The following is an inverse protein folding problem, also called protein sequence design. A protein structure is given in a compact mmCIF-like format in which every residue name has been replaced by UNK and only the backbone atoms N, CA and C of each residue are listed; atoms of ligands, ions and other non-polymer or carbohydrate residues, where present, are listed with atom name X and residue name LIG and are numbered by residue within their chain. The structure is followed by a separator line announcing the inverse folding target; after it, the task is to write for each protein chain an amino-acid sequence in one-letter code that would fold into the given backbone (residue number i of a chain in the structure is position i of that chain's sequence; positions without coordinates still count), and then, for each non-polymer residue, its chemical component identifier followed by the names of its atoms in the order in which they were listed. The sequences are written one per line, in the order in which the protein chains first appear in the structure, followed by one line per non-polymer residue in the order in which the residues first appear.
data_IF_745180121691
#
_entry.id   IF_745180121691
#
_cell.length_a   1.000
_cell.length_b   1.000
_cell.length_c   1.000
_cell.angle_alpha   90.00
_cell.angle_beta   90.00
_cell.angle_gamma   90.00
#
_symmetry.space_group_name_H-M   'P 1'
#
loop_
_entity.id
_entity.type
_entity.pdbx_description
1 polymer ?
#
# COMPACT_ATOMS: atom_id res chain seq x y z
N UNK A 1 -13.70 14.39 -51.65
CA UNK A 1 -14.08 15.11 -49.90
C UNK A 1 -14.21 14.51 -48.70
N UNK A 2 -14.83 13.21 -48.69
CA UNK A 2 -14.50 12.27 -47.50
C UNK A 2 -13.35 11.43 -47.14
N UNK A 3 -12.43 11.06 -47.55
CA UNK A 3 -11.28 10.52 -47.26
C UNK A 3 -10.28 11.77 -46.51
N UNK A 4 -10.41 13.13 -47.57
CA UNK A 4 -9.61 14.14 -46.71
C UNK A 4 -10.07 14.54 -45.13
N UNK A 5 -11.23 14.47 -45.17
CA UNK A 5 -12.06 14.60 -43.36
C UNK A 5 -11.68 13.36 -42.60
N UNK A 6 -11.53 12.24 -43.12
CA UNK A 6 -10.72 11.03 -42.08
C UNK A 6 -9.62 11.48 -42.18
N UNK A 7 -8.70 11.92 -42.94
CA UNK A 7 -7.27 11.54 -42.55
C UNK A 7 -6.78 13.07 -41.58
N UNK A 8 -7.64 13.71 -41.49
CA UNK A 8 -8.31 15.35 -41.14
C UNK A 8 -8.56 14.97 -39.63
N UNK A 9 -9.58 14.25 -39.66
CA UNK A 9 -9.45 13.61 -38.31
C UNK A 9 -8.93 12.99 -37.56
N UNK A 10 -8.14 12.03 -37.96
CA UNK A 10 -6.92 11.42 -37.79
C UNK A 10 -6.10 11.51 -36.80
N UNK A 11 -5.37 13.25 -38.08
CA UNK A 11 -4.36 13.45 -37.73
C UNK A 11 -4.68 14.79 -36.16
N UNK A 12 -6.15 14.72 -35.95
CA UNK A 12 -5.81 16.02 -34.53
C UNK A 12 -6.33 15.07 -33.69
N UNK A 13 -6.56 13.71 -34.26
CA UNK A 13 -7.12 12.44 -32.76
C UNK A 13 -5.30 12.18 -32.34
N UNK A 14 -4.37 11.92 -33.36
CA UNK A 14 -2.98 11.62 -33.09
C UNK A 14 -2.32 12.53 -32.11
N UNK A 15 -2.49 13.40 -32.90
CA UNK A 15 -2.08 14.96 -31.89
C UNK A 15 -2.11 15.08 -30.51
N UNK A 16 -3.89 14.66 -30.37
CA UNK A 16 -4.20 14.85 -28.68
C UNK A 16 -3.26 13.35 -28.41
N UNK A 17 -3.45 12.28 -28.57
CA UNK A 17 -3.02 11.17 -28.03
C UNK A 17 -1.69 11.67 -27.97
N UNK A 18 -1.17 12.07 -28.65
CA UNK A 18 0.49 12.26 -28.46
C UNK A 18 1.04 13.09 -27.48
N UNK A 19 0.32 14.45 -26.87
CA UNK A 19 -0.13 15.35 -25.58
C UNK A 19 -0.64 14.59 -24.53
N UNK A 20 -1.33 13.70 -24.56
CA UNK A 20 -1.74 13.10 -23.17
C UNK A 20 -0.71 12.19 -23.31
N UNK A 21 -0.32 11.55 -23.91
CA UNK A 21 0.91 10.46 -23.64
C UNK A 21 1.81 11.23 -22.60
N UNK A 22 2.40 12.28 -23.42
CA UNK A 22 3.73 13.38 -22.68
C UNK A 22 3.13 13.77 -21.45
N UNK A 23 2.11 13.55 -21.27
CA UNK A 23 1.36 14.24 -19.60
C UNK A 23 1.41 12.99 -18.88
N UNK A 24 1.01 11.61 -19.35
CA UNK A 24 0.91 10.98 -18.27
C UNK A 24 2.37 10.04 -18.39
N UNK A 25 3.03 9.99 -19.24
CA UNK A 25 4.63 10.12 -19.12
C UNK A 25 5.54 11.05 -17.89
N UNK A 26 5.14 12.24 -18.17
CA UNK A 26 5.40 12.93 -17.32
C UNK A 26 4.93 12.80 -15.37
N UNK A 27 3.89 12.42 -15.33
CA UNK A 27 3.26 12.10 -14.22
C UNK A 27 3.48 11.25 -13.78
N UNK A 28 3.49 9.88 -14.41
CA UNK A 28 4.46 8.56 -13.74
C UNK A 28 6.01 8.63 -13.20
N UNK A 29 6.69 9.75 -14.37
CA UNK A 29 8.17 9.78 -13.83
C UNK A 29 7.95 11.06 -12.37
N UNK A 30 7.34 11.81 -12.39
CA UNK A 30 7.55 12.59 -10.93
C UNK A 30 6.86 11.64 -10.09
N UNK A 31 5.15 10.86 -10.19
CA UNK A 31 5.12 9.54 -9.41
C UNK A 31 6.34 8.79 -9.25
N UNK A 32 6.98 8.18 -9.77
CA UNK A 32 8.18 6.98 -9.55
C UNK A 32 9.05 8.14 -8.18
N UNK A 33 9.61 9.16 -9.07
CA UNK A 33 10.56 9.90 -8.01
C UNK A 33 10.15 10.37 -6.79
N UNK A 34 8.91 10.61 -6.52
CA UNK A 34 7.93 10.76 -5.54
C UNK A 34 8.72 9.66 -4.48
N UNK A 35 7.91 8.36 -5.11
CA UNK A 35 8.10 6.98 -4.06
C UNK A 35 9.67 6.86 -3.93
N UNK A 36 10.43 6.99 -4.57
CA UNK A 36 11.78 6.95 -4.10
C UNK A 36 12.38 7.29 -3.04
N UNK A 37 11.57 9.16 -3.09
CA UNK A 37 12.41 10.12 -2.28
C UNK A 37 11.63 9.59 -0.90
N UNK A 38 9.94 9.17 -1.10
CA UNK A 38 9.57 8.31 0.41
C UNK A 38 10.12 7.40 1.09
N UNK A 39 10.57 6.71 0.16
CA UNK A 39 11.49 5.28 0.55
C UNK A 39 12.77 5.59 1.22
N UNK A 40 13.47 6.84 0.71
CA UNK A 40 14.31 7.17 1.36
C UNK A 40 14.23 8.15 3.08
N UNK A 41 13.18 8.51 3.03
CA UNK A 41 12.92 9.29 3.58
C UNK A 41 12.72 8.62 5.27
N UNK A 42 11.40 7.53 4.93
CA UNK A 42 11.33 6.38 5.42
C UNK A 42 12.19 5.73 6.19
N UNK A 43 13.68 5.46 5.68
CA UNK A 43 14.58 4.68 6.09
C UNK A 43 15.62 5.71 6.76
N UNK A 44 15.85 7.25 6.18
CA UNK A 44 16.32 8.25 7.38
C UNK A 44 15.56 8.54 8.49
N UNK A 45 14.18 8.32 8.90
CA UNK A 45 13.44 8.44 9.66
C UNK A 45 13.72 7.39 10.98
N UNK A 46 13.52 5.91 10.05
CA UNK A 46 14.16 4.96 11.10
C UNK A 46 15.69 4.62 11.66
N UNK A 47 16.12 5.55 11.21
CA UNK A 47 17.74 5.47 11.29
C UNK A 47 18.41 6.47 12.64
N UNK A 48 17.27 7.89 12.26
CA UNK A 48 17.39 8.57 13.42
C UNK A 48 16.40 7.95 14.70
N UNK A 49 15.30 7.58 14.43
CA UNK A 49 14.31 6.62 15.64
C UNK A 49 15.31 6.13 16.05
N UNK A 50 16.38 5.46 15.95
CA UNK A 50 17.20 4.39 16.46
C UNK A 50 18.52 4.74 17.68
N UNK A 51 18.97 5.72 16.66
CA UNK A 51 19.57 6.95 17.28
C UNK A 51 18.96 7.77 18.48
N UNK A 52 17.75 7.95 18.45
CA UNK A 52 17.08 8.46 18.89
C UNK A 52 16.83 7.41 20.78
N UNK A 53 16.20 5.99 20.39
CA UNK A 53 16.31 5.02 21.66
C UNK A 53 17.41 5.04 22.19
N UNK A 54 19.07 4.45 21.45
CA UNK A 54 20.55 4.76 21.83
C UNK A 54 20.51 6.09 23.03
N UNK A 55 20.01 7.05 22.06
CA UNK A 55 19.97 7.97 23.54
C UNK A 55 19.59 7.91 24.57
N UNK A 56 18.75 7.41 24.86
CA UNK A 56 17.49 7.21 26.29
C UNK A 56 18.40 6.43 26.89
N UNK A 57 18.56 5.07 25.90
CA UNK A 57 19.69 4.31 27.04
C UNK A 57 20.98 4.91 27.17
N UNK A 58 21.59 5.71 26.72
CA UNK A 58 22.71 6.28 26.97
C UNK A 58 22.18 7.17 28.43
N UNK A 59 20.87 7.83 27.98
CA UNK A 59 20.60 8.69 29.47
C UNK A 59 20.32 7.88 30.43
N UNK A 60 19.65 7.19 30.35
CA UNK A 60 19.41 5.88 31.57
C UNK A 60 20.64 5.46 32.19
N UNK A 61 21.44 4.74 31.56
CA UNK A 61 22.89 4.55 32.12
C UNK A 61 23.63 5.44 32.68
N UNK A 62 23.44 6.50 32.68
CA UNK A 62 24.56 7.70 32.64
C UNK A 62 23.74 8.44 34.08
N UNK A 63 22.52 8.43 34.40
CA UNK A 63 21.59 8.82 35.70
C UNK A 63 22.29 8.24 37.33
N UNK A 64 22.99 7.31 37.49
CA UNK A 64 23.34 7.38 38.83
C UNK A 64 25.12 7.64 38.87
N UNK A 65 25.61 7.51 37.44
CA UNK A 65 26.81 9.24 37.86
C UNK A 65 26.46 10.09 37.85
N UNK A 66 24.93 10.79 37.38
CA UNK A 66 24.64 12.07 37.72
C UNK A 66 24.32 12.73 38.97
N UNK A 67 23.83 11.23 39.90
CA UNK A 67 23.63 11.51 41.39
C UNK A 67 24.76 11.16 42.07
N UNK A 68 25.89 10.51 41.54
CA UNK A 68 27.69 10.78 42.67
C UNK A 68 27.99 12.10 42.16
N UNK A 69 27.93 12.29 40.79
CA UNK A 69 28.00 13.80 40.56
C UNK A 69 27.81 14.86 41.40
N UNK A 70 26.49 14.67 41.82
CA UNK A 70 25.45 16.23 42.35
C UNK A 70 26.23 16.04 43.63
N UNK A 71 26.38 14.99 44.80
CA UNK A 71 27.21 14.43 45.80
C UNK A 71 29.19 15.19 45.73
N UNK A 72 29.30 14.44 45.03
CA UNK A 72 30.95 14.74 44.45
C UNK A 72 31.18 16.11 44.00
N UNK A 73 30.32 17.06 43.46
CA UNK A 73 30.74 18.73 43.04
C UNK A 73 31.09 19.60 43.92
N UNK A 74 30.31 19.41 45.40
CA UNK A 74 30.99 20.72 46.29
C UNK A 74 32.14 19.96 46.28
N UNK A 75 32.86 18.67 46.55
CA UNK A 75 34.20 18.69 46.88
C UNK A 75 35.34 18.55 45.87
N UNK A 76 34.81 18.65 44.31
CA UNK A 76 35.30 18.78 43.23
C UNK A 76 35.55 19.84 43.08
N UNK A 77 34.62 21.14 43.31
CA UNK A 77 34.96 22.71 43.16
C UNK A 77 36.00 23.39 44.14
N UNK A 78 35.97 22.40 45.83
CA UNK A 78 36.81 22.73 46.47
C UNK A 78 38.38 22.18 46.55
N UNK A 79 38.79 21.19 45.46
CA UNK A 79 40.11 20.13 45.36
C UNK A 79 40.72 21.21 43.55
N UNK A 80 39.69 21.75 43.07
CA UNK A 80 39.71 22.38 41.57
C UNK A 80 39.92 21.40 40.87
N UNK A 81 39.16 19.64 40.99
CA UNK A 81 39.82 19.10 40.18
C UNK A 81 38.65 18.74 39.54
N UNK A 82 39.21 18.90 37.88
CA UNK A 82 38.10 18.83 36.70
C UNK A 82 37.12 17.63 36.69
N UNK A 83 38.24 16.37 36.86
CA UNK A 83 37.67 14.83 36.19
C UNK A 83 36.52 14.70 36.93
N UNK A 84 36.08 14.82 38.40
CA UNK A 84 35.56 14.94 39.56
C UNK A 84 34.46 15.63 39.36
N UNK A 85 34.79 16.66 38.44
CA UNK A 85 32.81 17.79 38.41
C UNK A 85 32.34 17.08 37.03
N UNK A 86 30.97 16.44 37.41
CA UNK A 86 30.31 16.07 36.57
C UNK A 86 30.30 14.88 35.49
N UNK A 87 30.43 13.82 36.08
CA UNK A 87 30.93 12.34 35.39
C UNK A 87 29.72 11.70 34.96
N UNK A 88 28.66 12.10 35.13
CA UNK A 88 27.66 11.70 34.77
C UNK A 88 27.33 12.21 33.26
N UNK A 89 27.56 13.62 33.09
CA UNK A 89 27.38 14.32 31.97
C UNK A 89 28.86 13.96 30.38
N UNK A 90 29.85 13.57 31.17
CA UNK A 90 30.71 12.79 30.27
C UNK A 90 30.92 11.09 29.87
N UNK A 91 30.08 10.50 30.43
CA UNK A 91 29.72 9.32 30.52
C UNK A 91 28.83 9.52 29.29
N UNK A 92 27.09 10.52 29.66
CA UNK A 92 26.32 10.06 28.74
C UNK A 92 27.08 10.96 27.51
N UNK A 93 27.98 12.17 27.15
CA UNK A 93 28.42 12.69 26.37
C UNK A 93 29.18 11.76 25.39
N UNK A 94 30.10 10.67 25.86
CA UNK A 94 30.58 9.92 25.07
C UNK A 94 29.67 8.95 24.58
N UNK A 95 28.60 8.13 24.95
CA UNK A 95 27.79 6.64 25.04
C UNK A 95 26.82 7.99 23.62
N UNK A 96 26.64 9.45 23.58
CA UNK A 96 25.95 9.88 22.99
C UNK A 96 26.04 10.05 21.66
N UNK A 97 28.21 10.40 21.47
CA UNK A 97 28.63 10.73 20.59
C UNK A 97 28.77 9.53 19.79
N UNK A 98 29.08 8.23 20.35
CA UNK A 98 29.58 6.66 19.39
C UNK A 98 27.87 6.41 18.74
N UNK A 99 26.87 6.91 19.40
CA UNK A 99 25.08 7.11 18.67
C UNK A 99 25.16 7.77 17.42
N UNK A 100 25.90 9.13 16.99
CA UNK A 100 25.57 10.23 16.50
C UNK A 100 27.04 9.06 15.26
N UNK A 101 27.67 8.95 15.46
CA UNK A 101 28.68 8.32 14.51
C UNK A 101 28.08 7.64 13.73
N UNK A 102 27.53 6.49 14.79
CA UNK A 102 26.63 5.59 14.43
C UNK A 102 25.84 5.42 13.16
N UNK A 103 25.21 6.83 13.46
CA UNK A 103 23.94 7.24 12.46
C UNK A 103 24.54 7.98 11.39
N UNK A 104 25.73 8.57 11.55
CA UNK A 104 26.39 9.30 10.44
C UNK A 104 26.56 7.94 9.12
N UNK A 105 27.38 7.22 9.63
CA UNK A 105 27.83 5.84 8.73
C UNK A 105 26.72 5.08 8.16
N UNK A 106 25.81 4.78 8.49
CA UNK A 106 24.81 4.48 8.18
C UNK A 106 23.59 5.41 7.41
N UNK A 107 23.36 6.83 7.71
CA UNK A 107 23.04 7.88 6.73
C UNK A 107 23.71 7.69 5.42
N UNK A 108 25.38 7.95 5.70
CA UNK A 108 26.16 7.50 4.68
C UNK A 108 25.59 6.31 3.61
N UNK A 109 25.91 4.99 3.97
CA UNK A 109 25.17 4.30 3.38
C UNK A 109 24.05 3.76 2.58
N UNK A 110 23.19 4.44 3.84
CA UNK A 110 21.32 4.67 2.52
C UNK A 110 21.69 5.84 1.30
N UNK A 111 22.45 6.68 2.09
CA UNK A 111 22.27 7.71 0.94
C UNK A 111 23.32 7.22 -0.23
N UNK A 112 24.43 6.52 -0.28
CA UNK A 112 25.25 5.86 -1.37
C UNK A 112 24.01 4.91 -2.44
N UNK A 113 23.36 3.79 -1.55
CA UNK A 113 22.45 2.85 -1.80
C UNK A 113 21.28 3.59 -2.87
N UNK A 114 21.04 4.79 -2.43
CA UNK A 114 19.80 5.51 -3.33
C UNK A 114 20.31 6.10 -5.03
N UNK A 115 22.01 6.49 -4.47
CA UNK A 115 22.51 6.85 -5.07
C UNK A 115 22.95 5.71 -6.46
N UNK A 116 23.21 4.80 -6.14
CA UNK A 116 23.40 3.98 -6.99
C UNK A 116 22.22 3.14 -7.50
N UNK A 117 21.11 3.32 -6.89
CA UNK A 117 20.18 2.41 -7.44
C UNK A 117 19.17 3.78 -8.91
N UNK A 118 19.53 5.34 -8.29
CA UNK A 118 19.17 5.95 -9.59
C UNK A 118 20.13 6.26 -11.06
N UNK A 119 21.18 6.10 -10.67
CA UNK A 119 22.37 5.78 -11.47
C UNK A 119 22.05 4.49 -12.47
N UNK A 120 22.00 3.13 -11.81
CA UNK A 120 21.37 1.95 -12.39
C UNK A 120 20.30 2.34 -12.99
N UNK A 121 19.00 2.92 -12.88
CA UNK A 121 17.95 3.14 -13.20
C UNK A 121 18.33 4.14 -14.33
N UNK A 122 18.52 5.40 -14.46
CA UNK A 122 19.12 6.11 -15.55
C UNK A 122 19.78 5.57 -16.62
N UNK A 123 20.83 4.08 -16.16
CA UNK A 123 21.46 3.52 -17.29
C UNK A 123 20.41 2.64 -18.36
N UNK A 124 19.74 2.16 -17.34
CA UNK A 124 18.75 1.30 -18.28
C UNK A 124 17.50 2.34 -19.35
N UNK A 125 17.21 3.29 -18.49
CA UNK A 125 16.40 3.92 -19.58
C UNK A 125 17.33 4.53 -20.88
N UNK A 126 18.65 4.49 -20.38
CA UNK A 126 19.47 5.16 -22.07
C UNK A 126 19.88 4.03 -22.96
N UNK A 127 20.29 2.58 -22.40
CA UNK A 127 20.49 1.42 -23.09
C UNK A 127 19.24 0.97 -23.99
N UNK A 128 17.93 0.97 -23.58
CA UNK A 128 17.08 -0.01 -24.62
C UNK A 128 16.40 0.65 -25.14
N UNK A 129 16.66 0.62 -26.42
CA UNK A 129 15.65 0.92 -27.63
C UNK A 129 14.35 -0.31 -27.08
N UNK A 130 13.67 0.37 -26.82
CA UNK A 130 12.46 -0.83 -26.64
C UNK A 130 12.25 -1.07 -28.13
N UNK A 131 12.11 -3.03 -27.69
CA UNK A 131 12.17 -3.61 -28.82
C UNK A 131 11.12 -3.95 -29.34
N UNK A 132 10.58 -3.22 -30.43
CA UNK A 132 8.95 -3.23 -30.89
C UNK A 132 8.36 -4.78 -31.22
N UNK A 133 9.21 -5.53 -31.26
CA UNK A 133 8.39 -7.16 -30.89
C UNK A 133 9.59 -8.16 -30.37
N UNK A 134 8.95 -8.45 -29.33
CA UNK A 134 10.15 -10.17 -28.70
C UNK A 134 9.45 -11.09 -29.29
N UNK A 135 10.47 -11.98 -29.86
CA UNK A 135 10.36 -12.72 -30.82
C UNK A 135 10.27 -14.24 -29.87
N UNK A 136 8.76 -14.67 -29.76
CA UNK A 136 8.43 -16.21 -28.99
C UNK A 136 8.80 -17.47 -29.54
N UNK A 137 9.20 -18.49 -28.78
CA UNK A 137 10.06 -19.69 -29.16
C UNK A 137 8.69 -20.41 -29.48
N UNK A 138 8.57 -21.65 -30.45
CA UNK A 138 7.96 -22.22 -31.33
C UNK A 138 6.54 -23.00 -30.01
N UNK A 139 5.39 -22.84 -30.74
CA UNK A 139 4.21 -23.52 -30.03
C UNK A 139 4.27 -24.43 -30.28
N UNK A 140 4.15 -25.61 -29.07
CA UNK A 140 4.24 -26.91 -29.13
C UNK A 140 3.87 -27.48 -27.19
N UNK A 141 2.67 -27.18 -26.68
CA UNK A 141 2.44 -28.06 -26.05
C UNK A 141 0.57 -28.25 -25.88
N UNK A 142 0.10 -29.48 -25.99
CA UNK A 142 -1.28 -30.02 -25.61
C UNK A 142 -1.53 -30.02 -26.88
N UNK A 143 -1.60 -31.39 -27.67
CA UNK A 143 -2.99 -32.12 -28.79
C UNK A 143 -2.60 -33.20 -27.27
N UNK A 144 -4.09 -33.08 -27.06
CA UNK A 144 -4.70 -34.18 -26.07
C UNK A 144 -6.50 -34.43 -27.01
N UNK A 145 -6.00 -35.65 -27.49
CA UNK A 145 -7.33 -36.20 -28.05
C UNK A 145 -8.32 -36.73 -26.56
N UNK A 146 -9.47 -36.29 -26.59
CA UNK A 146 -10.58 -36.12 -25.64
C UNK A 146 -11.96 -36.50 -26.60
N UNK A 147 -12.86 -37.67 -26.98
CA UNK A 147 -13.98 -37.54 -27.80
C UNK A 147 -14.86 -36.58 -26.71
N UNK A 148 -15.92 -36.17 -26.42
CA UNK A 148 -17.07 -35.95 -25.96
C UNK A 148 -18.34 -35.81 -27.08
N UNK A 149 -19.64 -36.43 -27.13
CA UNK A 149 -20.73 -36.56 -27.86
C UNK A 149 -21.01 -35.49 -27.32
N UNK A 150 -22.27 -34.53 -28.14
CA UNK A 150 -23.84 -34.11 -27.71
C UNK A 150 -24.16 -33.00 -27.10
N UNK A 151 -24.43 -32.14 -27.04
CA UNK A 151 -25.63 -31.46 -26.76
C UNK A 151 -25.64 -30.09 -26.28
N UNK A 152 -26.49 -29.23 -27.32
CA UNK A 152 -26.82 -27.88 -26.61
C UNK A 152 -26.19 -26.44 -26.51
N UNK A 153 -26.45 -25.26 -27.15
CA UNK A 153 -25.50 -24.32 -28.01
C UNK A 153 -26.26 -23.07 -26.98
N UNK A 154 -25.38 -23.13 -25.92
CA UNK A 154 -24.76 -22.22 -25.29
C UNK A 154 -22.85 -21.76 -25.55
N UNK A 155 -22.64 -20.31 -26.04
CA UNK A 155 -21.52 -19.93 -26.67
C UNK A 155 -20.80 -19.74 -25.45
N UNK A 156 -19.85 -21.29 -25.26
CA UNK A 156 -18.87 -21.78 -24.80
C UNK A 156 -17.64 -21.13 -25.65
N UNK A 157 -16.91 -19.98 -24.92
CA UNK A 157 -15.84 -19.80 -25.43
C UNK A 157 -15.13 -20.01 -24.88
N UNK A 158 -14.13 -21.08 -25.39
CA UNK A 158 -12.94 -22.40 -25.10
C UNK A 158 -12.57 -21.15 -23.98
N UNK A 159 -12.40 -21.86 -22.83
CA UNK A 159 -11.61 -21.69 -21.94
C UNK A 159 -11.01 -23.20 -21.27
N UNK A 160 -10.44 -23.87 -21.11
CA UNK A 160 -10.53 -25.03 -20.25
C UNK A 160 -11.17 -25.08 -18.97
N UNK A 161 -11.04 -25.99 -18.18
CA UNK A 161 -11.51 -25.75 -16.82
C UNK A 161 -10.73 -25.06 -16.10
N UNK A 162 -10.90 -23.52 -15.34
CA UNK A 162 -10.00 -22.50 -15.09
C UNK A 162 -10.82 -21.78 -14.69
N UNK A 163 -10.43 -20.73 -13.35
CA UNK A 163 -11.03 -19.40 -12.63
C UNK A 163 -10.62 -18.44 -13.92
N UNK A 164 -12.10 -18.19 -13.94
CA UNK A 164 -12.36 -16.85 -15.07
C UNK A 164 -13.01 -15.66 -14.17
N UNK A 165 -12.38 -14.44 -14.49
CA UNK A 165 -12.72 -13.26 -13.13
C UNK A 165 -13.36 -12.59 -14.00
N UNK A 166 -14.04 -13.16 -15.11
CA UNK A 166 -15.44 -12.42 -15.58
C UNK A 166 -16.72 -12.55 -15.10
N UNK A 167 -16.52 -14.00 -14.96
CA UNK A 167 -17.80 -14.74 -14.18
C UNK A 167 -17.84 -14.22 -12.80
N UNK A 168 -16.91 -14.49 -12.11
CA UNK A 168 -16.99 -14.16 -10.73
C UNK A 168 -17.06 -12.37 -10.85
N UNK A 169 -16.96 -11.58 -11.79
CA UNK A 169 -17.31 -10.56 -11.09
C UNK A 169 -18.51 -10.21 -11.89
N UNK A 170 -19.33 -10.83 -12.98
CA UNK A 170 -20.64 -10.58 -13.08
C UNK A 170 -21.33 -11.18 -12.54
N UNK A 171 -21.47 -12.21 -11.51
CA UNK A 171 -21.86 -12.68 -10.30
C UNK A 171 -21.97 -11.29 -9.45
N UNK A 172 -20.78 -10.90 -9.27
CA UNK A 172 -20.66 -9.91 -8.18
C UNK A 172 -21.37 -8.80 -8.40
N UNK A 173 -21.61 -8.31 -10.20
CA UNK A 173 -22.08 -6.86 -10.22
C UNK A 173 -23.62 -7.35 -10.20
N UNK A 174 -24.16 -8.53 -10.68
CA UNK A 174 -25.65 -9.07 -10.50
C UNK A 174 -26.26 -8.45 -9.02
N UNK A 175 -25.72 -9.44 -8.30
CA UNK A 175 -25.96 -9.10 -6.96
C UNK A 175 -25.66 -7.45 -6.52
N UNK A 176 -25.01 -6.96 -6.53
CA UNK A 176 -24.79 -5.24 -6.71
C UNK A 176 -26.32 -4.48 -7.30
N UNK A 177 -26.37 -5.03 -8.80
CA UNK A 177 -28.20 -4.64 -9.27
C UNK A 177 -29.14 -5.01 -8.23
N UNK A 178 -29.36 -6.24 -7.76
CA UNK A 178 -29.77 -6.86 -6.94
C UNK A 178 -30.85 -6.18 -5.42
N UNK A 179 -29.24 -5.55 -5.17
CA UNK A 179 -29.41 -5.06 -3.75
C UNK A 179 -30.52 -4.37 -3.66
N UNK A 180 -31.44 -4.77 -2.75
CA UNK A 180 -32.48 -3.73 -1.94
C UNK A 180 -32.45 -3.79 -0.46
N UNK A 181 -31.52 -2.84 0.22
CA UNK A 181 -31.31 -2.89 2.26
C UNK A 181 -33.05 -3.04 2.01
N UNK A 182 -32.81 -3.47 3.67
CA UNK A 182 -34.55 -3.06 4.50
C UNK A 182 -33.37 -2.05 5.28
N UNK A 183 -32.41 -1.14 5.13
CA UNK A 183 -32.33 -0.02 6.42
C UNK A 183 -31.19 -0.43 6.28
N UNK A 184 -30.64 1.25 6.65
CA UNK A 184 -29.32 1.47 7.17
C UNK A 184 -28.62 0.92 7.53
N UNK A 185 -29.12 -0.36 8.31
CA UNK A 185 -28.12 -1.29 9.39
C UNK A 185 -27.77 -2.55 8.67
N UNK A 186 -28.44 -2.55 7.32
CA UNK A 186 -27.60 -3.50 6.37
C UNK A 186 -26.88 -2.93 5.26
N UNK A 187 -26.84 -1.61 4.89
CA UNK A 187 -25.85 -0.92 4.65
C UNK A 187 -24.26 -1.18 5.46
N UNK A 188 -24.79 -0.38 6.61
CA UNK A 188 -23.52 -0.57 7.72
C UNK A 188 -22.91 -1.76 7.62
N UNK A 189 -23.73 -3.30 7.29
CA UNK A 189 -23.15 -4.63 7.48
C UNK A 189 -22.47 -4.96 6.37
N UNK A 190 -22.75 -4.39 5.23
CA UNK A 190 -22.17 -4.30 4.06
C UNK A 190 -21.03 -3.81 3.68
N UNK A 191 -21.43 -2.34 4.16
CA UNK A 191 -19.64 -1.48 4.30
C UNK A 191 -18.57 -1.98 4.77
N UNK A 192 -19.47 -2.83 5.94
CA UNK A 192 -18.21 -3.69 7.14
C UNK A 192 -17.52 -4.63 6.55
N UNK A 193 -18.02 -5.29 5.66
CA UNK A 193 -17.13 -6.39 4.75
C UNK A 193 -16.53 -6.17 3.87
N UNK A 194 -16.74 -5.32 3.04
CA UNK A 194 -15.69 -4.69 2.10
C UNK A 194 -14.26 -4.66 2.07
N UNK A 195 -13.71 -4.07 3.00
CA UNK A 195 -12.15 -4.16 3.21
C UNK A 195 -11.72 -5.97 2.96
N UNK A 196 -12.40 -6.67 3.59
CA UNK A 196 -12.54 -7.99 3.79
C UNK A 196 -12.48 -9.18 2.24
N UNK A 197 -13.90 -8.37 1.57
CA UNK A 197 -13.93 -8.94 0.21
C UNK A 197 -12.56 -8.54 -0.37
N UNK A 198 -12.19 -7.21 -0.52
CA UNK A 198 -11.51 -6.34 -1.69
C UNK A 198 -9.84 -7.27 -1.24
N UNK A 199 -9.33 -7.58 0.31
CA UNK A 199 -8.61 -8.46 0.62
C UNK A 199 -8.21 -9.74 -0.23
N UNK A 200 -9.88 -10.55 -0.20
CA UNK A 200 -10.05 -11.78 -0.55
C UNK A 200 -9.62 -11.37 -2.82
N UNK A 201 -10.06 -10.40 -3.28
CA UNK A 201 -9.97 -10.42 -4.21
C UNK A 201 -8.26 -10.05 -4.54
N UNK A 202 -7.79 -9.48 -3.96
CA UNK A 202 -6.71 -8.66 -4.10
C UNK A 202 -5.37 -10.19 -3.66
N UNK A 203 -5.60 -11.07 -2.69
CA UNK A 203 -5.31 -12.04 -2.29
C UNK A 203 -4.92 -13.03 -3.99
N UNK A 204 -6.08 -12.89 -4.49
CA UNK A 204 -6.08 -13.85 -5.73
C UNK A 204 -4.98 -13.61 -7.02
N UNK A 205 -4.87 -12.00 -6.89
CA UNK A 205 -3.52 -11.77 -7.68
C UNK A 205 -2.15 -11.79 -7.43
N UNK A 206 -2.28 -11.75 -6.04
CA UNK A 206 -0.44 -12.13 -5.37
C UNK A 206 -0.11 -13.78 -5.62
N UNK A 207 -1.24 -14.65 -6.01
CA UNK A 207 -1.72 -16.26 -5.90
C UNK A 207 -1.47 -16.36 -7.80
N UNK A 208 -1.68 -15.51 -8.22
CA UNK A 208 -1.52 -15.09 -9.43
C UNK A 208 0.15 -14.94 -10.58
N UNK A 209 0.44 -14.15 -9.57
CA UNK A 209 1.73 -13.27 -9.40
C UNK A 209 2.82 -14.94 -8.80
N UNK A 210 2.63 -15.38 -7.77
CA UNK A 210 3.49 -16.56 -7.47
C UNK A 210 3.30 -17.41 -8.67
N UNK A 211 2.26 -17.65 -8.74
CA UNK A 211 2.11 -19.05 -10.11
C UNK A 211 2.71 -18.56 -11.13
N UNK A 212 2.55 -17.30 -11.66
CA UNK A 212 3.17 -17.12 -12.66
C UNK A 212 4.55 -16.94 -12.99
N UNK A 213 5.54 -16.83 -11.95
CA UNK A 213 6.97 -17.27 -11.98
C UNK A 213 7.49 -19.00 -12.34
N UNK A 214 5.98 -19.59 -11.63
CA UNK A 214 6.63 -20.93 -10.97
C UNK A 214 5.83 -21.89 -12.56
N UNK A 215 4.64 -21.96 -12.62
CA UNK A 215 3.81 -22.43 -13.33
C UNK A 215 3.06 -22.06 -14.88
N UNK A 216 3.40 -21.21 -14.85
CA UNK A 216 2.65 -20.23 -15.86
C UNK A 216 4.15 -20.00 -16.99
N UNK A 217 3.44 -20.02 -18.40
CA UNK A 217 4.35 -19.95 -19.53
C UNK A 217 4.01 -18.15 -20.11
N UNK A 218 4.91 -17.47 -19.29
CA UNK A 218 4.68 -15.86 -19.03
C UNK A 218 5.47 -15.37 -18.68
N UNK A 219 5.66 -13.78 -19.81
CA UNK A 219 7.15 -13.19 -19.04
C UNK A 219 7.49 -12.57 -18.08
N UNK A 220 8.03 -12.54 -17.40
CA UNK A 220 8.52 -11.72 -16.18
C UNK A 220 8.05 -10.65 -15.58
N UNK A 221 7.86 -9.93 -16.78
CA UNK A 221 6.93 -8.84 -17.03
C UNK A 221 5.51 -8.64 -16.17
N UNK A 222 4.92 -9.86 -17.03
CA UNK A 222 3.47 -10.05 -16.57
C UNK A 222 3.18 -10.16 -14.96
N UNK A 223 4.50 -10.78 -14.61
CA UNK A 223 4.55 -11.27 -13.02
C UNK A 223 4.04 -9.97 -12.22
N UNK A 224 4.79 -9.14 -12.24
CA UNK A 224 5.58 -7.62 -11.75
C UNK A 224 4.44 -6.89 -12.08
N UNK A 225 3.62 -6.79 -13.34
CA UNK A 225 2.29 -6.17 -13.46
C UNK A 225 0.84 -6.63 -12.70
N UNK A 226 0.95 -8.09 -12.46
CA UNK A 226 0.25 -8.54 -11.38
C UNK A 226 0.35 -8.16 -9.84
N UNK A 227 1.40 -8.16 -9.45
CA UNK A 227 1.98 -7.43 -8.20
C UNK A 227 2.20 -6.07 -8.21
N UNK A 228 1.73 -5.23 -9.02
CA UNK A 228 1.55 -4.10 -9.33
C UNK A 228 -0.15 -3.61 -8.68
N UNK A 229 -1.01 -4.44 -9.45
CA UNK A 229 -2.66 -4.39 -9.39
C UNK A 229 -2.73 -4.75 -7.95
N UNK A 230 -1.73 -6.18 -7.38
CA UNK A 230 -2.47 -6.26 -5.96
C UNK A 230 -1.92 -5.35 -5.03
N UNK A 231 -1.17 -4.10 -5.28
CA UNK A 231 -0.36 -3.49 -4.47
C UNK A 231 -1.73 -1.92 -4.54
N UNK A 232 -1.81 -2.26 -5.58
CA UNK A 232 -3.11 -1.21 -5.93
C UNK A 232 -4.42 -1.28 -5.53
N UNK A 233 -4.56 -2.84 -5.15
CA UNK A 233 -6.12 -3.26 -4.49
C UNK A 233 -5.88 -3.06 -2.63
N UNK A 234 -4.17 -3.41 -2.36
CA UNK A 234 -4.20 -2.32 -1.12
C UNK A 234 -4.64 -1.48 -0.54
N UNK A 235 -4.54 -0.34 -1.26
CA UNK A 235 -4.18 0.99 -0.90
C UNK A 235 -6.09 1.34 -1.26
N UNK A 236 -6.54 0.26 -1.69
CA UNK A 236 -7.98 0.32 -1.78
C UNK A 236 -8.97 -0.23 -0.72
N UNK A 237 -8.33 -1.02 -0.03
CA UNK A 237 -8.48 -1.91 1.16
C UNK A 237 -8.38 -0.61 2.25
N UNK A 238 -7.20 -0.16 2.36
CA UNK A 238 -7.19 0.89 3.25
C UNK A 238 -7.85 2.07 3.12
N UNK A 239 -8.67 2.39 1.85
CA UNK A 239 -9.69 3.32 1.67
C UNK A 239 -11.06 3.19 2.15
N UNK A 240 -11.08 1.57 2.15
CA UNK A 240 -12.56 0.91 2.54
C UNK A 240 -12.62 1.14 3.78
N UNK A 241 -11.64 0.44 4.59
CA UNK A 241 -11.12 1.02 6.09
C UNK A 241 -11.85 2.14 6.61
N UNK A 242 -11.18 3.31 6.45
CA UNK A 242 -11.85 4.95 6.37
C UNK A 242 -12.72 5.14 5.57
N UNK A 243 -13.36 4.50 4.74
CA UNK A 243 -15.04 4.65 3.88
C UNK A 243 -16.10 4.18 5.45
N UNK A 244 -15.01 3.17 6.36
CA UNK A 244 -16.59 2.41 6.78
C UNK A 244 -15.97 3.43 8.24
N UNK A 245 -15.11 3.70 8.56
CA UNK A 245 -14.58 4.62 9.70
C UNK A 245 -15.55 5.79 9.62
N UNK A 246 -15.81 6.28 8.36
CA UNK A 246 -16.24 7.96 7.75
C UNK A 246 -17.69 7.14 7.69
N UNK A 247 -18.23 6.38 7.83
CA UNK A 247 -19.73 5.46 7.62
C UNK A 247 -20.13 6.00 9.55
N UNK A 248 -19.41 4.90 9.98
CA UNK A 248 -19.64 5.12 11.19
C UNK A 248 -19.24 6.67 11.85
N UNK A 249 -18.86 7.48 11.77
CA UNK A 249 -18.73 8.87 12.45
C UNK A 249 -20.38 9.61 11.91
N UNK A 250 -20.28 9.04 10.60
CA UNK A 250 -21.52 10.43 10.03
C UNK A 250 -22.83 10.01 10.72
N UNK A 251 -22.70 8.42 11.15
CA UNK A 251 -24.45 8.20 11.46
C UNK A 251 -24.21 7.84 12.42
N UNK A 252 -23.42 8.17 13.35
CA UNK A 252 -23.08 7.47 14.69
C UNK A 252 -24.85 7.70 15.79
N UNK A 253 -25.37 8.96 15.51
CA UNK A 253 -26.44 9.32 16.14
C UNK A 253 -27.07 7.77 15.52
N UNK A 254 -27.72 7.67 14.41
CA UNK A 254 -28.36 6.46 14.13
C UNK A 254 -28.81 5.25 14.34
N UNK A 255 -26.91 5.09 13.88
CA UNK A 255 -26.53 3.50 14.58
C UNK A 255 -26.49 3.57 15.90
N UNK A 256 -26.46 4.58 17.44
CA UNK A 256 -26.92 4.38 18.46
C UNK A 256 -27.84 4.01 18.49
N UNK A 257 -29.24 4.35 18.24
CA UNK A 257 -30.47 3.97 17.75
C UNK A 257 -30.90 2.92 17.68
N UNK A 258 -30.08 2.34 17.16
CA UNK A 258 -30.31 0.84 16.59
C UNK A 258 -29.25 0.13 17.89
N UNK A 259 -28.15 0.22 17.80
CA UNK A 259 -27.32 -0.82 18.76
C UNK A 259 -27.61 -0.44 20.31
N UNK A 260 -27.93 0.81 20.63
CA UNK A 260 -28.85 1.17 21.79
C UNK A 260 -30.02 0.83 22.07
N UNK A 261 -31.08 0.42 21.66
CA UNK A 261 -32.54 0.71 21.70
C UNK A 261 -33.18 1.18 23.15
N UNK A 262 -33.43 2.10 23.55
CA UNK A 262 -34.00 2.76 24.72
C UNK A 262 -34.75 1.22 25.33
N UNK A 263 -34.38 1.01 26.15
CA UNK A 263 -35.45 0.15 26.97
C UNK A 263 -35.71 0.41 28.47
N UNK A 264 -37.04 1.30 27.37
CA UNK A 264 -38.50 1.75 28.35
C UNK A 264 -39.39 2.40 27.89
N UNK A 265 -39.10 2.59 26.51
CA UNK A 265 -40.30 4.47 25.65
C UNK A 265 -41.05 3.31 25.48
N UNK A 266 -41.92 2.53 25.78
CA UNK A 266 -43.04 1.95 24.92
C UNK A 266 -44.43 1.49 26.34
N UNK A 267 -43.82 1.71 27.40
CA UNK A 267 -45.01 1.13 28.86
C UNK A 267 -45.12 2.24 29.19
N UNK A 268 -44.56 3.46 29.09
CA UNK A 268 -44.81 4.54 29.84
C UNK A 268 -46.50 5.28 29.55
N UNK A 269 -47.24 5.24 28.16
CA UNK A 269 -48.19 5.63 28.02
C UNK A 269 -49.25 4.80 28.04
N UNK A 270 -49.68 4.26 29.13
CA UNK A 270 -50.97 3.65 29.56
C UNK A 270 -52.38 4.47 28.80
N UNK A 271 -52.30 4.55 27.75
CA UNK A 271 -53.65 5.15 26.98
C UNK A 271 -55.34 4.52 27.66
N UNK A 272 -55.19 3.84 28.58
CA UNK A 272 -56.41 3.17 29.45
C UNK A 272 -57.43 3.82 30.22
N UNK A 273 -56.40 5.14 30.40
CA UNK A 273 -56.80 6.17 31.77
C UNK A 273 -57.59 7.60 31.16
N UNK A 274 -57.94 7.41 29.76
CA UNK A 274 -58.66 8.48 29.14
C UNK A 274 -59.91 7.84 28.44
N UNK A 275 -60.72 7.27 29.14
CA UNK A 275 -62.10 6.67 28.80
C UNK A 275 -63.24 7.61 29.91
#
# INVERSE_FOLDING_TARGET
MRQAMRRMRSHVRTAKDERTARRLAGMRELRKRAWARWRLWRRLTASALRCYGRKIVAAAISVPFFTIGMITHPIGVRLRWRWLMWPGQRVYARLAAAARWAREDRDITIRAEHKTTLENAAADEDEEPIAAKVRRAPRSHHAYAGTSTGGSTTMSTTAGPGFLFNETASEMEAAAKNYDPDGMMHVHDTIKGFPEALASVANTFAILAQKSDEEFPLEPEVGTSLDAIYEALQLAIDEAEDAFTTFRTVHEQDIRRHEEPRNNAEEGWDTTNNQ
#
